data_IF_607467021781
#
_entry.id   IF_607467021781
#
_cell.length_a   1.000
_cell.length_b   1.000
_cell.length_c   1.000
_cell.angle_alpha   90.00
_cell.angle_beta   90.00
_cell.angle_gamma   90.00
#
_symmetry.space_group_name_H-M   'P 1'
#
loop_
_entity.id
_entity.type
_entity.pdbx_description
1 polymer ?
#
# COMPACT_ATOMS: atom_id res chain seq x y z
N UNK A 1 30.11 2.94 9.30
CA UNK A 1 30.13 2.63 7.91
C UNK A 1 28.62 3.07 7.20
N UNK A 2 28.91 3.90 6.44
CA UNK A 2 28.26 4.85 5.37
C UNK A 2 27.16 4.24 4.91
N UNK A 3 26.25 4.85 5.31
CA UNK A 3 24.34 4.29 4.78
C UNK A 3 24.19 5.05 3.63
N UNK A 4 24.66 3.58 2.89
CA UNK A 4 24.02 3.66 0.75
C UNK A 4 22.73 4.45 1.76
N UNK A 5 22.16 5.54 1.05
CA UNK A 5 21.52 6.72 0.86
C UNK A 5 20.83 5.40 -0.11
N UNK A 6 19.15 5.13 -0.16
CA UNK A 6 18.56 4.23 -0.77
C UNK A 6 18.00 5.05 -1.53
N UNK A 7 18.41 5.29 -3.07
CA UNK A 7 18.31 6.46 -4.22
C UNK A 7 17.38 4.84 -5.16
N UNK A 8 16.14 5.56 -4.84
CA UNK A 8 15.32 4.58 -5.54
C UNK A 8 14.88 5.50 -7.18
N UNK A 9 14.80 4.89 -8.46
CA UNK A 9 14.59 5.79 -9.22
C UNK A 9 13.29 4.71 -9.97
N UNK A 10 12.24 5.73 -10.22
CA UNK A 10 10.78 5.53 -10.94
C UNK A 10 10.70 6.08 -12.00
N UNK A 11 9.94 5.14 -13.09
CA UNK A 11 9.77 5.85 -14.41
C UNK A 11 8.21 6.35 -14.11
N UNK A 12 8.02 7.22 -14.22
CA UNK A 12 6.43 8.67 -14.33
C UNK A 12 5.91 9.16 -15.38
N UNK A 13 4.81 9.05 -16.75
CA UNK A 13 4.61 9.95 -17.28
C UNK A 13 5.74 9.68 -18.38
N UNK A 14 6.93 9.02 -18.86
CA UNK A 14 7.86 8.79 -19.58
C UNK A 14 8.85 9.84 -18.87
N UNK A 15 9.00 10.60 -17.76
CA UNK A 15 10.12 10.80 -17.07
C UNK A 15 10.33 9.86 -15.63
N UNK A 16 11.58 10.22 -15.87
CA UNK A 16 12.36 9.36 -14.31
C UNK A 16 12.44 10.43 -13.35
N UNK A 17 12.28 9.96 -12.06
CA UNK A 17 12.46 10.39 -11.10
C UNK A 17 13.33 9.57 -9.63
N UNK A 18 14.02 10.68 -9.20
CA UNK A 18 14.46 10.15 -8.26
C UNK A 18 15.02 10.54 -6.86
N UNK A 19 14.71 9.76 -6.03
CA UNK A 19 14.08 9.56 -4.64
C UNK A 19 14.59 9.08 -3.53
N UNK A 20 15.10 9.74 -2.33
CA UNK A 20 16.07 9.27 -1.31
C UNK A 20 14.48 8.36 -0.34
N UNK A 21 14.47 7.21 -0.10
CA UNK A 21 14.05 6.33 0.70
C UNK A 21 13.90 7.12 2.23
N UNK A 22 13.00 7.07 2.84
CA UNK A 22 13.10 7.71 3.97
C UNK A 22 13.74 6.16 4.99
N UNK A 23 14.56 6.30 6.15
CA UNK A 23 14.78 5.06 6.89
C UNK A 23 14.01 4.70 7.85
N UNK A 24 13.75 3.28 7.27
CA UNK A 24 12.57 2.29 7.81
C UNK A 24 11.35 2.11 6.86
N UNK A 25 11.77 2.69 5.41
CA UNK A 25 10.73 2.30 4.39
C UNK A 25 10.80 0.75 3.76
N UNK A 26 9.95 -0.91 4.26
CA UNK A 26 10.21 -1.56 3.87
C UNK A 26 10.58 -1.62 2.53
N UNK A 27 11.14 -2.24 2.11
CA UNK A 27 11.82 -2.34 0.71
C UNK A 27 11.32 -1.13 -0.11
N UNK A 28 11.98 -0.64 -0.63
CA UNK A 28 11.44 0.90 -0.76
C UNK A 28 11.50 0.32 -2.42
N UNK A 29 11.78 -0.17 -3.29
CA UNK A 29 11.51 -0.86 -4.50
C UNK A 29 9.98 -1.31 -4.46
N UNK A 30 9.61 -1.91 -3.87
CA UNK A 30 7.48 -2.58 -3.70
C UNK A 30 7.01 -1.51 -3.61
N UNK A 31 7.42 -0.30 -2.80
CA UNK A 31 6.45 0.71 -2.66
C UNK A 31 6.42 1.23 -3.96
N UNK A 32 8.17 1.71 -4.41
CA UNK A 32 7.34 2.32 -5.57
C UNK A 32 7.17 1.67 -6.91
N UNK A 33 7.31 0.53 -7.02
CA UNK A 33 6.59 -0.63 -7.52
C UNK A 33 5.07 -0.59 -7.85
N UNK A 34 4.35 -0.18 -6.43
CA UNK A 34 2.90 -0.26 -6.13
C UNK A 34 2.55 0.95 -6.34
N UNK A 35 3.59 2.50 -6.45
CA UNK A 35 3.01 3.46 -7.05
C UNK A 35 2.73 3.53 -8.81
N UNK A 36 3.60 2.72 -9.47
CA UNK A 36 4.01 2.92 -10.80
C UNK A 36 2.88 1.89 -11.27
N UNK A 37 2.53 0.68 -10.95
CA UNK A 37 1.31 0.27 -11.14
C UNK A 37 -0.22 1.08 -11.05
N UNK A 38 -0.35 1.77 -10.25
CA UNK A 38 -1.39 2.09 -9.44
C UNK A 38 -1.47 3.41 -10.72
N UNK A 39 -0.77 4.32 -10.68
CA UNK A 39 -0.61 5.31 -11.72
C UNK A 39 -0.74 4.72 -12.79
N UNK A 40 -0.50 3.70 -13.48
CA UNK A 40 -0.56 3.45 -14.92
C UNK A 40 -2.38 2.42 -14.66
N UNK A 41 -2.77 1.80 -13.45
CA UNK A 41 -3.94 2.05 -13.75
C UNK A 41 -5.02 2.65 -13.74
N UNK A 42 -4.78 4.27 -12.97
CA UNK A 42 -5.49 5.30 -13.17
C UNK A 42 -5.42 5.95 -14.53
N UNK A 43 -4.38 5.99 -14.98
CA UNK A 43 -3.74 6.51 -16.74
C UNK A 43 -5.08 6.08 -17.67
N UNK A 44 -5.02 4.59 -17.43
CA UNK A 44 -5.86 3.78 -18.53
C UNK A 44 -7.19 3.82 -17.96
N UNK A 45 -8.02 3.88 -17.12
CA UNK A 45 -8.88 4.30 -16.60
C UNK A 45 -9.70 5.56 -16.94
N UNK A 46 -8.99 6.52 -16.72
CA UNK A 46 -9.19 7.85 -16.87
C UNK A 46 -8.61 8.42 -18.55
N UNK A 47 -7.80 8.14 -19.19
CA UNK A 47 -7.75 8.18 -20.76
C UNK A 47 -8.85 7.83 -21.45
N UNK A 48 -9.28 7.16 -21.44
CA UNK A 48 -10.58 6.44 -22.04
C UNK A 48 -11.87 7.29 -21.94
N UNK A 49 -11.55 8.42 -20.94
CA UNK A 49 -12.98 9.15 -20.66
C UNK A 49 -12.15 10.56 -21.26
N UNK A 50 -11.66 11.06 -20.85
CA UNK A 50 -10.98 12.71 -20.79
C UNK A 50 -8.95 12.47 -21.22
N UNK A 51 -9.01 12.46 -22.52
CA UNK A 51 -6.98 12.42 -22.86
C UNK A 51 -6.75 13.59 -22.40
N UNK A 52 -7.17 14.92 -22.14
CA UNK A 52 -6.68 15.82 -21.43
C UNK A 52 -6.04 16.14 -20.04
N UNK A 53 -6.69 15.17 -18.83
CA UNK A 53 -6.94 14.72 -17.71
C UNK A 53 -5.19 15.23 -17.20
N UNK A 54 -4.54 16.11 -16.29
CA UNK A 54 -3.96 16.49 -15.56
C UNK A 54 -3.00 15.94 -14.81
N UNK A 55 -1.16 15.54 -14.68
CA UNK A 55 -0.90 14.52 -13.89
C UNK A 55 -1.11 14.29 -12.83
N UNK A 56 -1.09 15.53 -12.25
CA UNK A 56 -1.78 15.79 -10.88
C UNK A 56 -2.77 15.13 -10.28
N UNK A 57 -3.96 15.46 -11.07
CA UNK A 57 -5.27 14.22 -10.64
C UNK A 57 -5.06 12.97 -10.64
N UNK A 58 -3.68 12.09 -11.88
CA UNK A 58 -3.46 11.18 -11.98
C UNK A 58 -3.17 10.80 -10.83
N UNK A 59 -2.12 11.22 -10.04
CA UNK A 59 -1.22 11.04 -9.22
C UNK A 59 -2.23 10.99 -7.67
N UNK A 60 -2.52 12.24 -7.46
CA UNK A 60 -3.48 12.29 -6.52
C UNK A 60 -4.62 10.87 -6.75
N UNK A 61 -5.33 10.46 -7.63
CA UNK A 61 -6.36 9.74 -7.62
C UNK A 61 -5.42 8.10 -7.16
N UNK A 62 -4.24 7.64 -7.92
CA UNK A 62 -3.42 6.56 -7.52
C UNK A 62 -3.30 6.99 -6.09
N UNK A 63 -2.66 7.62 -5.42
CA UNK A 63 -2.53 8.14 -4.29
C UNK A 63 -3.63 7.84 -3.40
N UNK A 64 -4.73 7.95 -3.46
CA UNK A 64 -5.66 7.88 -3.00
C UNK A 64 -6.40 6.24 -2.64
N UNK A 65 -6.35 6.16 -3.90
CA UNK A 65 -6.44 4.33 -4.24
C UNK A 65 -5.92 3.53 -3.50
N UNK A 66 -4.17 3.78 -3.28
CA UNK A 66 -3.23 3.29 -2.16
C UNK A 66 -4.39 3.49 -1.26
N UNK A 67 -4.10 4.45 -0.87
CA UNK A 67 -4.50 4.57 0.90
C UNK A 67 -5.80 3.81 1.24
N UNK A 68 -6.63 3.71 0.41
CA UNK A 68 -8.09 3.33 0.43
C UNK A 68 -7.69 1.72 0.95
N UNK A 69 -6.84 0.96 0.22
CA UNK A 69 -6.72 -0.39 0.01
C UNK A 69 -5.87 -0.69 1.76
N UNK A 70 -4.48 0.38 1.92
CA UNK A 70 -4.18 0.72 3.17
C UNK A 70 -5.54 0.47 4.74
N UNK A 71 -6.06 1.05 4.34
CA UNK A 71 -6.89 1.30 5.34
C UNK A 71 -8.06 0.64 5.19
N UNK A 72 -8.52 -0.45 4.27
CA UNK A 72 -9.09 -1.70 4.12
C UNK A 72 -8.01 -2.85 4.83
N UNK A 73 -6.98 -3.19 4.06
CA UNK A 73 -6.44 -3.85 4.79
C UNK A 73 -5.76 -3.75 6.60
N UNK A 74 -5.87 -2.55 7.17
CA UNK A 74 -5.83 -2.24 8.46
C UNK A 74 -6.59 -3.02 8.93
N UNK A 75 -8.08 -2.20 8.45
CA UNK A 75 -9.52 -2.92 9.20
C UNK A 75 -9.34 -4.55 9.05
N UNK A 76 -9.45 -4.91 7.88
CA UNK A 76 -9.34 -6.53 7.72
C UNK A 76 -8.45 -7.30 8.74
N UNK A 77 -7.20 -6.85 8.76
CA UNK A 77 -5.99 -7.29 10.08
C UNK A 77 -7.03 -7.36 11.40
N UNK A 78 -7.61 -5.80 11.83
CA UNK A 78 -8.34 -5.67 13.08
C UNK A 78 -8.73 -6.49 13.23
N UNK A 79 -9.85 -6.69 12.48
CA UNK A 79 -11.28 -8.18 12.60
C UNK A 79 -10.63 -9.39 12.27
N UNK A 80 -9.64 -9.93 11.83
CA UNK A 80 -9.12 -10.80 11.80
C UNK A 80 -8.36 -11.24 13.39
N UNK A 81 -7.97 -10.25 13.77
CA UNK A 81 -7.08 -10.69 15.38
C UNK A 81 -7.93 -10.70 16.18
N UNK A 82 -9.45 -9.94 16.04
CA UNK A 82 -10.55 -10.25 17.12
C UNK A 82 -10.63 -11.47 17.28
N UNK A 83 -11.44 -11.84 15.57
CA UNK A 83 -12.02 -13.40 15.61
C UNK A 83 -10.64 -14.20 15.97
N UNK A 84 -9.68 -14.44 15.87
CA UNK A 84 -8.60 -14.87 17.01
C UNK A 84 -8.16 -15.58 18.01
N UNK A 85 -8.59 -13.87 18.80
CA UNK A 85 -8.73 -13.95 20.10
C UNK A 85 -9.86 -14.48 21.33
N UNK A 86 -10.81 -13.74 20.28
CA UNK A 86 -12.26 -14.53 20.71
C UNK A 86 -12.46 -16.15 20.63
N UNK A 87 -12.03 -16.83 19.35
CA UNK A 87 -12.36 -18.13 19.33
C UNK A 87 -11.05 -19.12 20.11
N UNK A 88 -9.83 -18.25 20.37
CA UNK A 88 -8.85 -18.73 21.27
C UNK A 88 -9.03 -18.66 22.94
N UNK A 89 -9.84 -17.54 23.07
CA UNK A 89 -10.64 -17.83 24.64
C UNK A 89 -11.78 -18.31 24.55
N UNK A 90 -12.80 -18.31 23.97
CA UNK A 90 -13.36 -19.81 23.97
C UNK A 90 -12.64 -21.04 23.89
N UNK A 91 -11.99 -21.56 23.30
CA UNK A 91 -10.74 -22.69 23.14
C UNK A 91 -10.34 -23.17 24.77
N UNK A 92 -9.59 -21.81 25.25
CA UNK A 92 -9.06 -22.27 26.96
C UNK A 92 -9.99 -22.29 27.42
N UNK A 93 -11.42 -21.26 27.72
CA UNK A 93 -12.20 -21.69 28.86
C UNK A 93 -12.71 -23.43 28.33
N UNK A 94 -12.33 -23.49 27.52
CA UNK A 94 -13.56 -25.13 27.30
C UNK A 94 -12.54 -25.97 27.47
N UNK A 95 -11.46 -25.95 27.91
CA UNK A 95 -10.30 -26.77 28.05
C UNK A 95 -10.32 -26.50 29.82
N UNK A 96 -10.10 -25.22 30.55
CA UNK A 96 -10.56 -25.26 31.36
C UNK A 96 -11.39 -26.06 32.12
N UNK A 97 -12.93 -25.23 31.65
CA UNK A 97 -14.03 -26.65 32.23
C UNK A 97 -13.98 -27.52 32.05
N UNK A 98 -13.37 -28.30 31.76
CA UNK A 98 -13.18 -30.24 31.16
C UNK A 98 -11.98 -30.31 32.72
N UNK A 99 -10.85 -29.42 32.79
CA UNK A 99 -10.00 -30.07 33.63
C UNK A 99 -10.32 -30.26 34.75
#
# INVERSE_FOLDING_TARGET
>A
MTSLDNIITIELFGQQYSFKAEDGVPDANEVADLLIQEVANVEKQLSKNNPKINKVTILTLAALNISSEFIDLKRNYSELMEKISERSASLVNMIDVNL
#
